data_IF_273760491707
#
_entry.id   IF_273760491707
#
_cell.length_a   1.000
_cell.length_b   1.000
_cell.length_c   1.000
_cell.angle_alpha   90.00
_cell.angle_beta   90.00
_cell.angle_gamma   90.00
#
_symmetry.space_group_name_H-M   'P 1'
#
loop_
_entity.id
_entity.type
_entity.pdbx_description
1 polymer ?
#
# COMPACT_ATOMS: atom_id res chain seq x y z
N UNK A 1 1.16 33.71 1.65
CA UNK A 1 1.48 32.55 1.89
C UNK A 1 0.39 31.97 0.90
N UNK A 2 0.85 31.01 0.39
CA UNK A 2 0.05 30.27 -1.35
C UNK A 2 -0.22 29.00 -0.82
N UNK A 3 -1.63 28.19 -1.07
CA UNK A 3 -1.03 27.21 -1.10
C UNK A 3 -1.63 26.23 -2.27
N UNK A 4 -0.96 25.09 -2.83
CA UNK A 4 -1.21 24.45 -3.86
C UNK A 4 -1.56 23.02 -3.71
N UNK A 5 -2.79 22.60 -4.75
CA UNK A 5 -2.64 20.92 -4.42
C UNK A 5 -1.61 20.11 -5.36
N UNK A 6 -0.87 19.62 -5.06
CA UNK A 6 0.11 18.84 -6.11
C UNK A 6 -0.50 17.62 -5.85
N UNK A 7 -0.19 16.73 -7.45
CA UNK A 7 -1.08 15.54 -7.70
C UNK A 7 1.00 14.69 -8.16
N UNK A 8 0.92 13.90 -7.47
CA UNK A 8 2.23 12.76 -7.44
C UNK A 8 1.58 11.74 -7.63
N UNK A 9 1.79 11.51 -8.70
CA UNK A 9 1.32 9.56 -9.67
C UNK A 9 2.16 9.10 -9.91
N UNK A 10 3.73 9.08 -9.34
CA UNK A 10 4.68 8.32 -9.44
C UNK A 10 6.27 8.49 -8.81
N UNK A 11 7.03 7.78 -7.97
CA UNK A 11 8.15 7.84 -7.79
C UNK A 11 9.14 8.96 -8.00
N UNK A 12 9.08 8.98 -9.80
CA UNK A 12 9.61 10.19 -10.42
C UNK A 12 9.40 11.30 -10.40
N UNK A 13 8.65 11.88 -10.34
CA UNK A 13 7.20 12.84 -10.30
C UNK A 13 7.47 13.05 -8.58
N UNK A 14 7.49 12.10 -7.65
CA UNK A 14 7.93 12.52 -6.39
C UNK A 14 9.39 13.14 -5.96
N UNK A 15 10.53 12.30 -6.62
CA UNK A 15 11.80 12.66 -6.33
C UNK A 15 11.85 13.81 -6.92
N UNK A 16 11.18 14.39 -7.74
CA UNK A 16 11.26 15.77 -8.37
C UNK A 16 11.10 16.65 -7.86
N UNK A 17 9.80 16.67 -7.82
CA UNK A 17 9.08 17.69 -6.61
C UNK A 17 9.71 18.18 -5.38
N UNK A 18 10.02 16.69 -4.69
CA UNK A 18 10.49 16.86 -3.32
C UNK A 18 11.97 17.59 -3.48
N UNK A 19 13.00 17.17 -4.52
CA UNK A 19 14.29 18.41 -5.03
C UNK A 19 14.01 19.42 -5.62
N UNK A 20 12.95 20.03 -6.12
CA UNK A 20 13.17 21.30 -6.48
C UNK A 20 12.61 22.13 -5.59
N UNK A 21 12.35 21.88 -4.00
CA UNK A 21 12.19 22.28 -2.88
C UNK A 21 13.67 22.63 -2.16
N UNK A 22 14.65 22.69 -3.22
CA UNK A 22 15.73 22.05 -2.21
C UNK A 22 16.62 20.88 -0.81
N UNK A 23 15.46 19.98 -1.18
CA UNK A 23 15.74 18.54 -0.06
C UNK A 23 17.12 18.03 -0.79
N UNK A 24 17.55 17.66 0.13
CA UNK A 24 19.10 16.61 0.83
C UNK A 24 18.79 15.48 -0.43
N UNK A 25 19.85 15.02 -1.29
CA UNK A 25 19.12 13.68 -2.12
C UNK A 25 19.13 12.20 -1.34
N UNK A 26 19.57 12.33 0.04
CA UNK A 26 19.47 11.19 0.75
C UNK A 26 17.87 11.10 1.43
N UNK A 27 17.06 12.87 1.20
CA UNK A 27 15.89 12.65 1.83
C UNK A 27 14.89 12.99 0.85
N UNK A 28 15.32 13.03 -0.52
CA UNK A 28 14.76 12.49 -1.74
C UNK A 28 14.24 11.66 -1.46
N UNK A 29 15.03 10.54 -1.50
CA UNK A 29 14.77 9.08 -1.83
C UNK A 29 13.88 8.78 -0.73
N UNK A 30 14.31 8.82 0.47
CA UNK A 30 13.21 8.88 1.74
C UNK A 30 12.19 8.93 1.73
N UNK A 31 11.91 10.41 0.63
CA UNK A 31 10.18 10.91 1.29
C UNK A 31 9.72 10.40 -0.04
N UNK A 32 10.36 9.99 -1.41
CA UNK A 32 9.45 10.08 -2.47
C UNK A 32 8.56 8.90 -2.22
N UNK A 33 8.77 7.33 -1.94
CA UNK A 33 7.57 6.93 -1.24
C UNK A 33 6.35 7.59 -0.76
N UNK A 34 6.86 8.56 0.31
CA UNK A 34 5.74 9.15 1.02
C UNK A 34 4.45 9.34 0.30
N UNK A 35 4.72 10.64 -0.82
CA UNK A 35 4.21 10.94 -1.62
C UNK A 35 3.23 10.10 -2.59
N UNK A 36 3.37 8.80 -2.77
CA UNK A 36 2.97 8.13 -3.68
C UNK A 36 1.68 7.44 -3.40
N UNK A 37 0.28 7.81 -3.16
CA UNK A 37 -1.08 7.08 -3.18
C UNK A 37 -0.98 6.37 -4.25
N UNK A 38 -1.24 4.85 -3.87
CA UNK A 38 -2.04 4.09 -4.38
C UNK A 38 -3.00 2.76 -3.82
N UNK A 39 -4.25 2.90 -4.34
CA UNK A 39 -5.60 1.93 -4.26
C UNK A 39 -5.24 0.52 -5.47
N UNK A 40 -5.57 -0.31 -4.71
CA UNK A 40 -5.13 -1.30 -5.20
C UNK A 40 -6.34 -2.98 -5.14
N UNK A 41 -6.91 -3.21 -5.73
CA UNK A 41 -7.81 -4.33 -5.37
C UNK A 41 -7.82 -5.70 -5.42
N UNK A 42 -7.59 -6.10 -4.86
CA UNK A 42 -7.46 -7.46 -4.33
C UNK A 42 -8.82 -8.48 -4.55
N UNK A 43 -8.64 -9.51 -5.64
CA UNK A 43 -9.97 -10.25 -5.62
C UNK A 43 -9.95 -12.06 -5.15
N UNK A 44 -10.90 -12.58 -4.50
CA UNK A 44 -10.99 -13.68 -4.37
C UNK A 44 -10.44 -13.70 -2.95
N UNK A 45 -9.88 -12.98 -2.30
CA UNK A 45 -9.12 -13.40 -0.96
C UNK A 45 -9.98 -14.39 0.23
N UNK A 46 -9.42 -15.19 1.11
CA UNK A 46 -10.15 -15.49 1.94
C UNK A 46 -10.44 -14.88 3.11
N UNK A 47 -11.41 -14.83 4.20
CA UNK A 47 -12.01 -13.82 5.44
C UNK A 47 -10.31 -13.80 5.92
N UNK A 48 -9.87 -14.93 6.11
CA UNK A 48 -8.31 -14.87 7.40
C UNK A 48 -7.49 -14.13 6.61
N UNK A 49 -7.40 -14.17 5.03
CA UNK A 49 -6.54 -13.33 4.30
C UNK A 49 -6.93 -11.51 4.58
N UNK A 50 -7.97 -11.75 4.45
CA UNK A 50 -8.32 -10.22 4.19
C UNK A 50 -8.55 -9.47 5.38
N UNK A 51 -8.53 -10.16 6.45
CA UNK A 51 -8.96 -9.84 8.06
C UNK A 51 -7.23 -9.54 8.37
N UNK A 52 -6.17 -9.95 7.70
CA UNK A 52 -4.90 -9.84 7.83
C UNK A 52 -4.18 -8.70 7.06
N UNK A 53 -4.98 -8.56 6.13
CA UNK A 53 -4.82 -7.67 5.18
C UNK A 53 -4.65 -5.93 5.78
N UNK A 54 -6.13 -5.78 6.49
CA UNK A 54 -6.63 -5.01 7.04
C UNK A 54 -6.17 -4.63 7.64
N UNK A 55 -5.31 -5.77 9.23
CA UNK A 55 -4.92 -5.29 10.06
C UNK A 55 -3.66 -4.79 10.08
N UNK A 56 -2.79 -5.75 8.53
CA UNK A 56 -1.46 -5.01 8.45
C UNK A 56 -1.59 -3.86 8.09
N UNK A 57 -2.68 -3.64 7.10
CA UNK A 57 -2.83 -1.95 6.94
C UNK A 57 -2.87 -1.23 7.52
N UNK A 58 -3.69 -1.30 8.65
CA UNK A 58 -4.17 -0.28 9.69
C UNK A 58 -2.59 0.05 10.40
N UNK A 59 -1.59 -0.97 10.73
CA UNK A 59 -0.09 -1.18 11.24
C UNK A 59 0.80 -0.60 11.11
N UNK A 60 0.69 0.02 9.43
CA UNK A 60 1.65 0.64 8.47
C UNK A 60 0.82 2.12 8.56
N UNK A 61 -0.60 2.26 8.89
CA UNK A 61 -1.35 3.81 8.39
C UNK A 61 -1.64 3.86 7.12
N UNK A 62 -2.03 2.81 6.59
CA UNK A 62 -2.96 2.61 5.09
C UNK A 62 -4.18 1.96 5.61
N UNK A 63 -4.72 1.81 4.98
CA UNK A 63 -6.54 1.18 4.93
C UNK A 63 -6.91 0.09 3.64
N UNK A 64 -7.69 -0.54 4.23
CA UNK A 64 -8.01 -2.03 3.43
C UNK A 64 -9.55 -1.93 3.54
N UNK A 65 -10.46 -1.80 2.42
CA UNK A 65 -11.92 -2.08 2.43
C UNK A 65 -11.83 -3.56 2.55
N UNK A 66 -12.53 -4.07 3.65
CA UNK A 66 -13.33 -5.51 3.28
C UNK A 66 -14.68 -5.65 3.51
N UNK A 67 -14.94 -6.79 2.99
CA UNK A 67 -16.43 -7.18 3.28
C UNK A 67 -16.96 -7.35 4.70
N UNK A 68 -18.14 -7.00 5.22
CA UNK A 68 -18.52 -6.69 6.42
C UNK A 68 -19.17 -7.98 6.79
N UNK A 69 -19.28 -8.89 6.10
CA UNK A 69 -19.59 -10.40 6.19
C UNK A 69 -17.68 -10.89 6.63
N UNK A 70 -17.04 -10.45 6.25
CA UNK A 70 -15.36 -11.12 6.43
C UNK A 70 -15.36 -11.34 7.83
N UNK A 71 -15.65 -9.65 8.38
CA UNK A 71 -15.66 -9.60 10.32
C UNK A 71 -16.27 -10.38 10.88
N UNK A 72 -17.23 -11.03 10.82
CA UNK A 72 -17.93 -12.14 11.60
C UNK A 72 -17.97 -13.21 10.87
N UNK A 73 -16.93 -13.35 9.84
CA UNK A 73 -16.26 -15.08 9.04
C UNK A 73 -17.56 -15.46 8.76
N UNK A 74 -18.99 -14.82 8.35
CA UNK A 74 -20.22 -15.14 7.20
C UNK A 74 -19.85 -15.55 6.06
N UNK A 75 -18.53 -14.62 4.83
CA UNK A 75 -18.49 -15.06 3.79
C UNK A 75 -17.13 -15.44 3.40
N UNK A 76 -16.83 -16.69 3.24
CA UNK A 76 -15.64 -17.24 2.80
C UNK A 76 -14.44 -16.81 1.88
N UNK A 77 -15.16 -16.09 1.14
CA UNK A 77 -14.29 -15.22 -0.19
C UNK A 77 -14.80 -13.80 -0.11
N UNK A 78 -13.88 -12.87 -0.18
CA UNK A 78 -14.29 -11.02 -0.84
C UNK A 78 -13.18 -10.37 -1.78
N UNK A 79 -13.66 -9.55 -2.13
CA UNK A 79 -12.62 -8.78 -2.70
C UNK A 79 -12.28 -7.81 -1.65
N UNK A 80 -10.90 -7.54 -1.61
CA UNK A 80 -10.32 -5.84 -0.42
C UNK A 80 -9.83 -5.13 -1.51
N UNK A 81 -9.88 -3.88 -0.79
CA UNK A 81 -9.70 -2.81 -1.64
C UNK A 81 -8.12 -1.98 -1.01
N UNK A 82 -6.98 -1.99 -0.78
CA UNK A 82 -5.88 -1.71 -0.06
C UNK A 82 -5.80 -0.27 -0.39
N UNK A 83 -5.62 0.47 0.33
CA UNK A 83 -5.58 1.59 0.26
C UNK A 83 -4.20 2.49 0.99
N UNK A 84 -3.13 3.10 0.46
CA UNK A 84 -2.31 3.21 0.77
C UNK A 84 -0.61 3.68 0.12
N UNK A 85 0.00 4.42 1.04
CA UNK A 85 1.17 5.09 0.28
C UNK A 85 2.62 3.80 -0.34
N UNK A 86 3.24 4.04 -1.08
CA UNK A 86 4.47 2.83 -1.47
C UNK A 86 5.29 2.58 -0.54
N UNK A 87 5.60 3.96 0.23
CA UNK A 87 6.03 2.99 1.78
C UNK A 87 5.41 2.24 2.47
N UNK A 88 3.95 2.19 2.94
CA UNK A 88 3.50 1.96 3.50
C UNK A 88 3.56 0.52 3.21
N UNK A 89 2.40 0.41 1.78
CA UNK A 89 2.92 -0.84 1.16
C UNK A 89 4.23 -2.11 1.03
N UNK A 90 5.23 -1.31 1.01
CA UNK A 90 6.49 -1.99 1.42
C UNK A 90 6.64 -2.51 2.49
N UNK A 91 6.01 -1.75 3.33
CA UNK A 91 6.27 -2.02 4.63
C UNK A 91 5.16 -3.28 5.21
N UNK A 92 4.34 -3.71 4.98
CA UNK A 92 3.04 -4.72 4.84
C UNK A 92 3.71 -6.02 3.83
N UNK A 93 4.17 -5.57 2.97
CA UNK A 93 5.13 -6.96 1.74
C UNK A 93 5.26 -7.26 2.79
N UNK A 94 6.54 -6.79 3.48
CA UNK A 94 7.56 -7.46 4.30
C UNK A 94 6.92 -8.20 5.56
N UNK A 95 5.84 -8.00 5.97
CA UNK A 95 5.26 -8.59 7.35
C UNK A 95 4.66 -10.13 6.12
N UNK A 96 3.90 -9.45 4.97
CA UNK A 96 2.95 -10.43 4.29
C UNK A 96 4.28 -11.89 3.61
N UNK A 97 5.81 -11.59 4.03
CA UNK A 97 6.51 -12.76 3.41
C UNK A 97 5.97 -13.41 4.20
N UNK A 98 6.02 -13.15 5.38
CA UNK A 98 6.66 -14.46 6.96
C UNK A 98 4.84 -14.67 7.81
N UNK A 99 3.96 -14.47 6.97
CA UNK A 99 2.58 -14.96 7.10
C UNK A 99 2.18 -16.15 6.46
N UNK A 100 1.02 -16.80 7.34
CA UNK A 100 1.44 -18.55 6.37
C UNK A 100 0.38 -18.47 5.49
N UNK A 101 0.80 -19.82 4.70
CA UNK A 101 0.04 -20.08 3.11
C UNK A 101 -0.17 -18.82 2.84
N UNK A 102 -0.21 -18.59 1.22
CA UNK A 102 -1.04 -17.47 0.40
C UNK A 102 -0.74 -16.35 0.42
N UNK A 103 -0.19 -15.59 1.54
CA UNK A 103 0.05 -14.13 1.58
C UNK A 103 1.11 -14.14 1.12
N UNK A 104 2.30 -14.68 1.50
CA UNK A 104 3.69 -14.48 -0.15
C UNK A 104 3.50 -14.49 -1.00
N UNK A 105 3.20 -15.29 -2.14
CA UNK A 105 2.18 -15.10 -3.54
C UNK A 105 1.95 -13.59 -3.63
N UNK A 106 0.69 -13.18 -3.11
CA UNK A 106 0.01 -12.06 -2.84
C UNK A 106 1.39 -10.66 -2.40
N UNK A 107 2.29 -10.88 -1.50
CA UNK A 107 2.70 -9.68 -1.45
C UNK A 107 4.09 -9.76 -2.43
N UNK A 108 4.58 -10.93 -3.31
CA UNK A 108 5.45 -10.62 -5.07
C UNK A 108 4.18 -10.04 -5.49
N UNK A 109 3.01 -10.18 -6.02
CA UNK A 109 2.33 -9.54 -6.72
C UNK A 109 2.60 -8.05 -6.53
N UNK A 110 1.93 -7.58 -5.52
CA UNK A 110 1.89 -6.57 -4.82
C UNK A 110 3.52 -5.80 -4.96
N UNK A 111 4.78 -6.47 -4.54
CA UNK A 111 5.71 -5.91 -5.14
C UNK A 111 6.35 -5.59 -6.65
N UNK A 112 5.67 -6.29 -7.47
CA UNK A 112 5.78 -6.43 -8.92
C UNK A 112 4.93 -4.73 -9.47
N UNK A 113 3.85 -5.04 -9.13
CA UNK A 113 2.99 -3.98 -9.68
C UNK A 113 3.51 -2.76 -9.03
N UNK A 114 3.73 -2.40 -7.78
CA UNK A 114 4.23 -1.25 -7.26
C UNK A 114 5.92 -0.71 -7.68
N UNK A 115 6.54 -1.88 -8.33
CA UNK A 115 7.81 -1.17 -9.07
C UNK A 115 7.85 -1.22 -10.57
N UNK A 116 6.55 -1.43 -11.30
CA UNK A 116 6.52 -0.67 -12.71
C UNK A 116 5.67 0.12 -12.76
N UNK A 117 5.30 1.20 -11.74
CA UNK A 117 4.52 2.31 -11.93
C UNK A 117 5.27 3.34 -10.36
#
# INVERSE_FOLDING_TARGET
MEVELMQIENLAQAKEAIASVGASPVSVNIMAPKAVFRVIKVTGVSATAANILKQEMLSKGGDAAVHAGVVNCRQSKSDVILMGTVKQYRQVIKSLHIQPVGLPKLADKLKKLLNEG
#
